data_IF_966666209182
#
_entry.id   IF_966666209182
#
_cell.length_a   1.000
_cell.length_b   1.000
_cell.length_c   1.000
_cell.angle_alpha   90.00
_cell.angle_beta   90.00
_cell.angle_gamma   90.00
#
_symmetry.space_group_name_H-M   'P 1'
#
loop_
_entity.id
_entity.type
_entity.pdbx_description
1 polymer ?
#
# COMPACT_ATOMS: atom_id res chain seq x y z
N UNK A 1 -40.10 -23.26 -0.40
CA UNK A 1 -39.34 -22.77 -1.17
C UNK A 1 -38.01 -23.33 -0.63
N UNK A 2 -37.13 -23.97 -1.29
CA UNK A 2 -35.69 -25.12 -1.07
C UNK A 2 -34.68 -23.96 -0.24
N UNK A 3 -34.46 -24.41 0.75
CA UNK A 3 -33.60 -23.48 1.12
C UNK A 3 -31.86 -23.59 0.40
N UNK A 4 -32.01 -24.42 -0.30
CA UNK A 4 -30.64 -24.82 -1.31
C UNK A 4 -30.88 -23.95 -2.42
N UNK A 5 -31.98 -23.49 -2.88
CA UNK A 5 -31.99 -22.29 -3.94
C UNK A 5 -31.28 -20.79 -3.23
N UNK A 6 -31.59 -20.61 -2.05
CA UNK A 6 -31.21 -19.43 -1.39
C UNK A 6 -29.60 -19.59 -0.72
N UNK A 7 -29.67 -20.51 -0.32
CA UNK A 7 -27.86 -20.85 0.30
C UNK A 7 -26.92 -20.69 -1.10
N UNK A 8 -27.18 -21.52 -2.04
CA UNK A 8 -26.12 -21.63 -3.04
C UNK A 8 -25.68 -20.33 -3.70
N UNK A 9 -26.47 -19.11 -4.45
CA UNK A 9 -26.21 -18.02 -4.76
C UNK A 9 -25.89 -17.26 -3.22
N UNK A 10 -25.86 -17.41 -2.50
CA UNK A 10 -25.39 -16.44 -1.21
C UNK A 10 -24.21 -17.05 -1.30
N UNK A 11 -23.76 -18.04 -1.20
CA UNK A 11 -22.45 -18.53 -1.35
C UNK A 11 -21.24 -18.17 -2.43
N UNK A 12 -22.33 -18.28 -3.45
CA UNK A 12 -21.75 -18.13 -5.04
C UNK A 12 -21.00 -16.50 -4.70
N UNK A 13 -21.98 -15.48 -4.29
CA UNK A 13 -21.57 -14.17 -4.46
C UNK A 13 -20.59 -13.97 -3.49
N UNK A 14 -20.71 -14.42 -2.10
CA UNK A 14 -19.49 -14.01 -1.46
C UNK A 14 -18.06 -14.35 -1.87
N UNK A 15 -18.22 -16.05 -2.59
CA UNK A 15 -16.94 -16.65 -3.03
C UNK A 15 -16.57 -15.42 -4.31
N UNK A 16 -17.74 -14.95 -5.07
CA UNK A 16 -17.39 -13.71 -6.08
C UNK A 16 -16.55 -12.70 -5.34
N UNK A 17 -17.52 -12.06 -4.61
CA UNK A 17 -16.82 -10.83 -3.50
C UNK A 17 -15.27 -11.11 -2.77
N UNK A 18 -14.94 -12.25 -2.36
CA UNK A 18 -14.06 -12.18 -2.06
C UNK A 18 -12.64 -12.29 -2.72
N UNK A 19 -13.13 -13.05 -4.32
CA UNK A 19 -12.39 -13.21 -5.28
C UNK A 19 -11.82 -12.22 -6.20
N UNK A 20 -12.93 -10.71 -6.21
CA UNK A 20 -12.73 -9.79 -6.28
C UNK A 20 -12.56 -8.36 -5.38
N UNK A 21 -12.17 -8.90 -4.20
CA UNK A 21 -11.83 -8.35 -3.28
C UNK A 21 -10.33 -8.45 -3.29
N UNK A 22 -9.52 -9.48 -3.28
CA UNK A 22 -8.11 -10.46 -4.14
C UNK A 22 -8.05 -9.10 -4.82
N UNK A 23 -8.22 -8.98 -5.78
CA UNK A 23 -7.86 -7.97 -6.69
C UNK A 23 -7.66 -6.74 -6.47
N UNK A 24 -8.60 -6.43 -5.57
CA UNK A 24 -7.78 -4.82 -5.38
C UNK A 24 -6.63 -4.89 -4.54
N UNK A 25 -5.79 -4.34 -4.98
CA UNK A 25 -4.67 -4.14 -4.72
C UNK A 25 -4.33 -3.12 -2.97
N UNK A 26 -4.29 -3.49 -2.30
CA UNK A 26 -4.13 -3.04 -1.34
C UNK A 26 -3.24 -3.06 -1.12
N UNK A 27 -2.87 -1.79 -0.33
CA UNK A 27 -1.45 -1.62 -0.20
C UNK A 27 -0.93 -2.24 0.64
N UNK A 28 0.55 -3.13 0.73
CA UNK A 28 1.15 -3.92 1.39
C UNK A 28 1.33 -4.08 2.69
N UNK A 29 0.32 -5.06 3.51
CA UNK A 29 0.31 -5.33 4.78
C UNK A 29 2.18 -5.36 5.08
N UNK A 30 2.63 -5.38 6.54
CA UNK A 30 3.82 -4.77 6.87
C UNK A 30 3.91 -6.87 7.66
N UNK A 31 4.99 -7.42 6.98
CA UNK A 31 5.48 -8.64 7.09
C UNK A 31 4.75 -9.46 5.93
N UNK A 32 4.40 -8.76 4.76
CA UNK A 32 4.01 -9.40 3.32
C UNK A 32 5.35 -9.56 2.55
N UNK A 33 5.31 -10.60 1.84
CA UNK A 33 6.62 -10.44 0.75
C UNK A 33 6.85 -9.32 -0.21
N UNK A 34 5.32 -9.16 -0.13
CA UNK A 34 4.87 -7.43 -1.52
C UNK A 34 5.42 -6.61 -0.33
N UNK A 35 5.30 -6.24 0.86
CA UNK A 35 6.17 -5.17 2.08
C UNK A 35 7.51 -5.12 1.54
N UNK A 36 8.27 -6.43 1.64
CA UNK A 36 9.26 -6.68 1.72
C UNK A 36 9.97 -6.63 0.26
N UNK A 37 9.65 -6.63 -0.82
CA UNK A 37 9.71 -6.06 -2.01
C UNK A 37 9.82 -4.17 -1.95
N UNK A 38 8.70 -4.26 -1.67
CA UNK A 38 8.74 -1.99 -1.35
C UNK A 38 9.75 -2.13 -0.48
N UNK A 39 10.17 -2.20 0.31
CA UNK A 39 11.28 -1.74 1.67
C UNK A 39 12.69 -1.77 0.88
N UNK A 40 12.93 -3.12 0.38
CA UNK A 40 14.18 -3.36 -0.84
C UNK A 40 14.25 -2.13 -1.90
N UNK A 41 12.94 -2.07 -2.29
CA UNK A 41 12.77 -0.46 -3.65
C UNK A 41 13.70 0.73 -2.55
N UNK A 42 12.86 0.94 -1.42
CA UNK A 42 12.96 2.40 -0.90
C UNK A 42 14.64 2.11 -0.69
N UNK A 43 15.11 0.72 -0.40
CA UNK A 43 16.75 1.03 -0.01
C UNK A 43 17.47 0.95 -1.33
N UNK A 44 17.24 0.39 -2.39
CA UNK A 44 17.75 0.72 -3.67
C UNK A 44 18.24 2.08 -4.16
N UNK A 45 16.75 2.98 -3.78
CA UNK A 45 16.71 4.38 -3.69
C UNK A 45 17.31 5.34 -3.02
N UNK A 46 18.26 4.65 -1.97
CA UNK A 46 18.64 5.04 -0.99
C UNK A 46 18.04 5.41 0.08
N UNK A 47 16.77 5.39 0.51
CA UNK A 47 15.55 5.76 1.36
C UNK A 47 15.19 4.44 2.45
N UNK A 48 16.51 4.56 3.61
CA UNK A 48 16.41 3.88 4.71
C UNK A 48 15.22 4.39 5.58
N UNK A 49 14.39 4.12 5.61
CA UNK A 49 12.54 4.22 6.46
C UNK A 49 12.61 3.18 7.49
N UNK A 50 11.92 3.17 8.22
CA UNK A 50 11.27 2.41 9.28
C UNK A 50 10.10 1.87 8.72
N UNK A 51 9.68 0.28 8.69
CA UNK A 51 8.98 0.01 8.22
C UNK A 51 6.98 0.65 8.64
N UNK A 52 6.82 1.32 9.87
CA UNK A 52 5.86 1.95 9.81
C UNK A 52 6.01 3.18 9.39
N UNK A 53 7.04 3.93 9.46
CA UNK A 53 7.09 5.17 8.13
C UNK A 53 6.73 4.84 6.67
N UNK A 54 7.26 4.02 6.46
CA UNK A 54 7.08 3.47 4.91
C UNK A 54 5.75 2.88 4.87
N UNK A 55 5.15 1.84 5.52
CA UNK A 55 3.99 1.86 5.55
C UNK A 55 2.77 3.26 5.19
N UNK A 56 3.37 3.74 6.09
CA UNK A 56 2.45 5.24 6.13
C UNK A 56 2.57 5.90 4.94
N UNK A 57 3.94 5.95 4.64
CA UNK A 57 4.36 6.55 2.57
C UNK A 57 3.22 5.85 1.98
N UNK A 58 3.08 5.05 1.78
CA UNK A 58 2.61 3.78 0.72
C UNK A 58 1.51 4.68 0.80
N UNK A 59 0.80 4.60 2.21
CA UNK A 59 -0.97 4.99 2.14
C UNK A 59 -1.29 6.18 1.88
N UNK A 60 -0.38 6.99 1.97
CA UNK A 60 0.01 8.76 1.40
C UNK A 60 -0.01 8.96 0.29
N UNK A 61 0.71 8.24 -0.40
CA UNK A 61 0.79 7.74 -2.06
C UNK A 61 -0.05 7.40 -2.82
N UNK A 62 -0.52 6.11 -2.15
CA UNK A 62 -1.90 5.55 -2.98
C UNK A 62 -3.47 6.37 -2.73
N UNK A 63 -3.76 6.85 -1.34
CA UNK A 63 -4.92 6.74 -0.95
C UNK A 63 -5.19 8.61 -0.91
N UNK A 64 -3.96 8.98 -0.99
CA UNK A 64 -3.69 10.64 -0.46
C UNK A 64 -3.89 10.56 0.79
N UNK A 65 -2.78 11.45 1.55
CA UNK A 65 -3.16 11.66 2.61
C UNK A 65 -2.94 13.41 3.13
N UNK A 66 -3.02 13.63 4.15
CA UNK A 66 -2.31 15.11 4.70
C UNK A 66 -1.66 15.56 4.46
N UNK A 67 -1.23 16.51 3.61
CA UNK A 67 -0.08 16.94 3.16
C UNK A 67 0.94 17.68 4.20
N UNK A 68 2.18 17.38 4.42
CA UNK A 68 2.98 17.52 5.60
C UNK A 68 3.29 16.53 6.49
N UNK A 69 2.71 16.21 7.17
CA UNK A 69 2.62 15.59 8.15
C UNK A 69 3.26 14.28 8.30
N UNK A 70 3.39 13.51 7.25
CA UNK A 70 4.94 12.61 7.07
C UNK A 70 6.21 13.10 6.38
N UNK A 71 5.89 14.07 6.19
CA UNK A 71 7.18 14.95 5.41
C UNK A 71 8.12 15.28 6.40
N UNK A 72 7.63 15.38 7.77
CA UNK A 72 8.45 15.29 8.82
C UNK A 72 9.18 14.21 9.86
N UNK A 73 8.41 13.34 9.80
CA UNK A 73 8.71 11.78 9.70
C UNK A 73 10.21 11.53 8.82
N UNK A 74 9.57 11.74 7.73
CA UNK A 74 10.99 11.09 6.34
C UNK A 74 12.08 11.91 6.32
N UNK A 75 11.86 13.61 7.29
CA UNK A 75 13.12 14.24 7.07
C UNK A 75 14.06 13.80 7.91
N UNK A 76 13.24 13.31 9.38
CA UNK A 76 13.75 12.86 10.57
C UNK A 76 14.78 11.61 10.10
N UNK A 77 14.20 10.94 9.03
CA UNK A 77 14.67 9.58 8.53
C UNK A 77 15.88 10.13 7.44
N UNK A 78 16.14 11.39 7.19
CA UNK A 78 17.20 11.49 6.15
C UNK A 78 16.56 11.42 4.66
N UNK A 79 15.43 11.76 4.47
CA UNK A 79 14.37 12.05 3.05
C UNK A 79 14.47 13.71 3.37
N UNK A 80 15.64 13.90 3.30
CA UNK A 80 16.14 15.77 3.15
C UNK A 80 16.75 16.01 1.47
N UNK A 81 16.14 17.23 1.07
CA UNK A 81 16.50 17.50 -0.21
C UNK A 81 15.19 17.73 -0.98
N UNK A 82 15.61 18.69 -1.88
CA UNK A 82 14.76 19.28 -2.77
C UNK A 82 13.94 17.83 -4.10
N UNK A 83 13.08 17.91 -3.99
CA UNK A 83 12.27 16.87 -4.27
C UNK A 83 12.60 15.20 -4.02
N UNK A 84 13.05 15.25 -2.51
CA UNK A 84 13.32 13.89 -2.30
C UNK A 84 12.10 13.36 -1.21
N UNK A 85 11.64 14.13 -1.12
CA UNK A 85 9.84 13.61 -0.68
C UNK A 85 9.20 13.24 -1.80
N UNK A 86 8.99 13.65 -3.24
CA UNK A 86 8.67 13.59 -4.12
C UNK A 86 8.58 12.51 -4.90
N UNK A 87 10.48 11.93 -4.74
CA UNK A 87 11.13 10.75 -5.24
C UNK A 87 10.26 9.80 -4.14
N UNK A 88 10.68 9.77 -2.98
CA UNK A 88 10.01 8.67 -2.02
C UNK A 88 8.78 8.24 -2.41
N UNK A 89 7.89 8.81 -2.34
CA UNK A 89 6.53 9.22 -2.67
C UNK A 89 5.94 8.60 -4.01
N UNK A 90 7.11 8.72 -5.30
CA UNK A 90 7.25 8.18 -6.68
C UNK A 90 7.18 6.06 -6.35
N UNK A 91 8.43 6.48 -5.21
CA UNK A 91 9.10 5.17 -5.33
C UNK A 91 7.80 4.23 -4.60
N UNK A 92 7.34 4.97 -3.17
CA UNK A 92 5.90 4.10 -2.97
C UNK A 92 4.78 3.62 -4.04
N UNK A 93 4.66 4.48 -4.91
CA UNK A 93 3.33 4.58 -5.97
C UNK A 93 4.03 3.59 -6.63
N UNK A 94 5.04 3.47 -7.22
CA UNK A 94 5.17 2.16 -7.98
C UNK A 94 5.28 0.74 -7.57
N UNK A 95 5.75 0.78 -6.18
CA UNK A 95 6.00 -0.48 -5.50
C UNK A 95 4.49 -0.27 -4.85
N UNK A 96 3.57 -0.02 -4.67
CA UNK A 96 2.44 -0.27 -3.33
C UNK A 96 0.93 0.43 -3.73
N UNK A 97 0.99 1.16 -4.95
CA UNK A 97 -0.12 1.63 -5.41
C UNK A 97 -1.24 0.44 -6.51
N UNK A 98 -2.07 0.56 -6.43
CA UNK A 98 -2.89 -0.11 -7.40
C UNK A 98 -2.40 0.67 -8.86
N UNK A 99 -1.89 -0.19 -9.99
CA UNK A 99 -1.99 0.83 -11.27
C UNK A 99 -3.61 1.06 -11.42
N UNK A 100 -3.93 2.10 -11.63
CA UNK A 100 -5.46 2.54 -12.12
C UNK A 100 -5.34 1.96 -13.81
#
# INVERSE_FOLDING_TARGET
>A
MDMRRVVAPFFAAVITALALAATANAIPDQGTPEFDNYMQGLERNGYHLNPDTAWRVAHQACHGGLIGYIGLEMSAQGVIGIGAQERVMDVARKYTCPVQ
#
